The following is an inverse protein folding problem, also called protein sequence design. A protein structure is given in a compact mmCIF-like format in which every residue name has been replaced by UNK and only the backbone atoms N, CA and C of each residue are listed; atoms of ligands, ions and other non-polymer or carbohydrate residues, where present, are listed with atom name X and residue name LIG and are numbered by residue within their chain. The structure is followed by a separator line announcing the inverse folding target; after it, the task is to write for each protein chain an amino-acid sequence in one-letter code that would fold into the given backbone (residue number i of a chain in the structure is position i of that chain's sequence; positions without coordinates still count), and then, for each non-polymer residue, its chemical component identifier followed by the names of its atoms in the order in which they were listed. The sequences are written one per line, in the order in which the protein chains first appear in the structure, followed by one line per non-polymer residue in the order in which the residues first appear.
data_IF_857366083138
#
_entry.id   IF_857366083138
#
_cell.length_a   1.000
_cell.length_b   1.000
_cell.length_c   1.000
_cell.angle_alpha   90.00
_cell.angle_beta   90.00
_cell.angle_gamma   90.00
#
_symmetry.space_group_name_H-M   'P 1'
#
loop_
_entity.id
_entity.type
_entity.pdbx_description
1 polymer ?
#
# COMPACT_ATOMS: atom_id res chain seq x y z
N UNK A 1 -11.41 6.88 0.51
CA UNK A 1 -10.60 7.38 -0.94
C UNK A 1 -10.14 6.92 -1.50
N UNK A 2 -9.36 6.49 -0.76
CA UNK A 2 -8.20 4.90 -1.30
C UNK A 2 -9.04 3.85 -1.57
N UNK A 3 -9.74 3.22 -0.93
CA UNK A 3 -10.39 1.89 -1.22
C UNK A 3 -11.54 2.34 -2.23
N UNK A 4 -12.29 3.54 -2.57
CA UNK A 4 -13.46 3.44 -3.39
C UNK A 4 -12.25 3.76 -4.77
N UNK A 5 -11.09 4.02 -5.01
CA UNK A 5 -10.29 4.67 -5.60
C UNK A 5 -9.70 2.74 -6.11
N UNK A 6 -9.55 2.05 -5.56
CA UNK A 6 -8.95 0.66 -5.61
C UNK A 6 -10.28 0.03 -6.33
N UNK A 7 -11.41 0.00 -5.43
CA UNK A 7 -13.16 -0.66 -5.99
C UNK A 7 -12.84 -0.22 -7.46
N UNK A 8 -12.85 1.34 -8.04
CA UNK A 8 -12.92 1.56 -9.49
C UNK A 8 -11.76 1.31 -10.17
N UNK A 9 -10.42 1.06 -9.75
CA UNK A 9 -9.50 0.54 -10.54
C UNK A 9 -9.61 -1.13 -10.87
N UNK A 10 -10.92 -1.61 -10.06
CA UNK A 10 -11.47 -3.35 -10.46
C UNK A 10 -9.85 -3.81 -9.09
N UNK A 11 -9.36 -3.38 -8.73
CA UNK A 11 -8.51 -3.95 -7.56
C UNK A 11 -9.06 -4.87 -6.16
N UNK A 12 -9.10 -6.05 -6.28
CA UNK A 12 -9.03 -7.00 -4.87
C UNK A 12 -8.11 -6.13 -4.10
N UNK A 13 -8.86 -5.84 -2.62
CA UNK A 13 -8.38 -5.27 -1.83
C UNK A 13 -8.93 -5.51 -0.34
N UNK A 14 -8.10 -6.29 0.83
CA UNK A 14 -8.75 -6.17 2.14
C UNK A 14 -8.28 -4.69 2.88
N UNK A 15 -9.10 -4.18 3.86
CA UNK A 15 -9.04 -3.20 4.70
C UNK A 15 -8.48 -3.67 5.80
N UNK A 16 -7.59 -3.18 6.36
CA UNK A 16 -6.95 -2.98 7.96
C UNK A 16 -6.40 -4.71 8.39
N UNK A 17 -6.25 -5.35 7.38
CA UNK A 17 -5.94 -6.66 7.71
C UNK A 17 -4.92 -7.13 8.84
N UNK A 18 -4.97 -8.24 9.41
CA UNK A 18 -4.22 -8.94 10.21
C UNK A 18 -2.76 -9.34 9.80
N UNK A 19 -1.48 -8.91 10.05
CA UNK A 19 -0.33 -9.28 9.30
C UNK A 19 0.75 -9.67 10.11
N UNK A 20 0.66 -10.94 10.50
CA UNK A 20 1.89 -11.35 11.90
C UNK A 20 2.89 -11.21 11.51
N UNK A 21 4.38 -10.50 11.18
CA UNK A 21 5.62 -10.57 10.97
C UNK A 21 6.73 -10.78 12.32
N UNK A 22 7.48 -12.03 11.90
CA UNK A 22 8.58 -12.38 13.26
C UNK A 22 8.02 -11.77 14.87
N UNK A 23 6.84 -12.26 15.09
CA UNK A 23 5.82 -12.75 16.13
C UNK A 23 5.14 -10.94 16.79
N UNK A 24 5.56 -10.36 15.96
CA UNK A 24 4.86 -8.72 16.16
C UNK A 24 3.70 -8.75 14.64
N UNK A 25 2.63 -8.59 15.26
CA UNK A 25 1.52 -8.46 14.43
C UNK A 25 1.13 -6.93 14.10
N UNK A 26 1.36 -6.04 13.15
CA UNK A 26 0.93 -5.39 11.96
C UNK A 26 -0.56 -4.97 11.18
N UNK A 27 -1.06 -4.00 11.39
CA UNK A 27 -2.43 -3.84 10.52
C UNK A 27 -1.76 -2.88 9.12
N UNK A 28 -1.05 -3.41 8.22
CA UNK A 28 -1.42 -2.18 6.77
C UNK A 28 -2.47 -1.85 6.54
N UNK A 29 -2.55 -0.59 6.08
CA UNK A 29 -4.36 0.24 6.00
C UNK A 29 -4.66 -0.91 4.29
N UNK A 30 -4.33 -1.47 3.54
CA UNK A 30 -4.31 -2.61 2.51
C UNK A 30 -4.08 -3.72 2.17
N UNK A 31 -3.70 -4.85 2.07
CA UNK A 31 -3.86 -5.98 1.34
C UNK A 31 -4.19 -5.76 -0.11
N UNK A 32 -3.27 -6.09 -0.96
CA UNK A 32 -3.69 -6.15 -2.57
C UNK A 32 -3.86 -7.80 -3.00
N UNK A 33 -2.92 -8.53 -2.59
CA UNK A 33 -3.17 -10.12 -2.01
C UNK A 33 -1.41 -10.02 -3.26
N UNK A 34 -1.25 -11.11 -3.09
CA UNK A 34 0.50 -11.32 -3.54
C UNK A 34 1.44 -10.50 -2.90
N UNK A 35 1.48 -10.89 -1.50
CA UNK A 35 2.42 -9.73 -0.76
C UNK A 35 2.91 -8.32 -1.13
N UNK A 36 1.69 -7.92 -1.67
CA UNK A 36 1.64 -6.17 -2.37
C UNK A 36 0.54 -5.85 -1.04
N UNK A 37 1.21 -4.88 -0.03
CA UNK A 37 0.28 -4.06 0.71
C UNK A 37 0.37 -2.33 0.29
N UNK A 38 -0.56 -1.75 0.89
CA UNK A 38 -0.31 -0.19 0.78
C UNK A 38 -0.46 0.65 1.92
N UNK A 39 0.13 1.46 1.94
CA UNK A 39 0.13 2.10 3.41
C UNK A 39 -0.29 3.64 2.97
N UNK A 40 -0.62 4.21 3.74
CA UNK A 40 -0.98 5.85 3.41
C UNK A 40 0.16 6.47 4.51
N UNK A 41 0.69 7.34 4.41
CA UNK A 41 1.50 8.00 5.52
C UNK A 41 0.88 9.93 5.34
N UNK A 42 -0.14 10.10 5.95
CA UNK A 42 -0.56 11.20 6.04
C UNK A 42 -0.44 12.10 7.00
N UNK A 43 0.41 11.55 7.80
CA UNK A 43 1.27 12.56 9.08
C UNK A 43 2.55 12.48 8.96
N UNK A 44 3.34 13.46 9.62
CA UNK A 44 4.74 13.61 9.63
C UNK A 44 5.57 14.18 10.56
N UNK A 45 4.87 13.80 12.21
CA UNK A 45 5.44 13.77 13.51
C UNK A 45 6.21 12.62 13.82
N UNK A 46 7.51 13.35 14.52
CA UNK A 46 8.25 12.74 14.66
C UNK A 46 8.37 10.84 15.36
N UNK A 47 7.25 11.03 15.97
CA UNK A 47 6.31 9.66 16.57
C UNK A 47 6.28 8.86 15.36
N UNK A 48 5.04 9.18 14.38
CA UNK A 48 4.69 8.47 13.41
C UNK A 48 5.94 8.03 12.01
N UNK A 49 6.96 8.87 12.19
CA UNK A 49 8.21 8.62 11.01
C UNK A 49 8.69 7.61 12.15
N UNK A 50 8.64 7.30 13.53
CA UNK A 50 9.62 6.13 13.88
C UNK A 50 8.80 4.55 13.90
N UNK A 51 7.05 5.01 13.81
CA UNK A 51 6.76 3.69 13.71
C UNK A 51 6.70 3.35 12.37
N UNK A 52 6.20 4.26 11.11
CA UNK A 52 6.53 4.03 9.56
C UNK A 52 8.07 3.38 9.75
N UNK A 53 9.04 4.11 10.15
CA UNK A 53 10.61 3.31 10.21
C UNK A 53 10.49 2.16 10.59
N UNK A 54 9.58 1.42 12.17
CA UNK A 54 9.77 0.21 12.06
C UNK A 54 8.38 -1.07 11.39
N UNK A 55 7.84 -0.63 11.19
CA UNK A 55 7.03 -1.13 10.39
C UNK A 55 7.41 -1.35 8.65
N UNK A 56 8.37 -0.59 8.45
CA UNK A 56 9.09 -0.91 6.51
C UNK A 56 10.24 -1.93 7.25
N UNK A 57 10.86 -1.86 8.22
CA UNK A 57 12.36 -2.59 8.29
C UNK A 57 11.20 -4.26 8.00
N UNK A 58 10.43 -4.25 8.91
CA UNK A 58 9.22 -5.20 9.33
C UNK A 58 8.91 -5.75 8.02
N UNK A 59 8.36 -5.49 6.80
CA UNK A 59 8.03 -5.44 5.70
C UNK A 59 9.19 -5.96 4.85
N UNK A 60 10.20 -5.35 4.81
CA UNK A 60 11.93 -5.59 4.33
C UNK A 60 12.44 -6.91 4.30
N UNK A 61 12.44 -6.78 5.80
CA UNK A 61 12.53 -8.38 6.50
C UNK A 61 11.90 -9.43 5.83
N UNK A 62 10.78 -9.50 5.45
CA UNK A 62 9.79 -10.45 5.30
C UNK A 62 10.23 -10.71 3.59
N UNK A 63 10.75 -9.45 2.70
CA UNK A 63 10.16 -9.10 1.46
C UNK A 63 9.36 -9.08 0.91
N UNK A 64 8.32 -8.49 1.69
CA UNK A 64 6.73 -8.13 0.93
C UNK A 64 7.36 -6.37 0.33
N UNK A 65 6.19 -6.62 -0.66
CA UNK A 65 6.26 -5.12 -1.60
C UNK A 65 5.09 -4.29 -1.08
N UNK A 66 5.81 -3.20 -0.48
CA UNK A 66 4.79 -1.95 0.08
C UNK A 66 4.73 -1.01 -0.95
N UNK A 67 3.53 -0.29 -1.43
CA UNK A 67 2.92 1.09 -2.06
C UNK A 67 3.04 2.01 -0.54
N UNK A 68 3.26 3.09 -0.91
CA UNK A 68 3.57 4.25 0.21
C UNK A 68 2.56 5.51 -0.89
N UNK A 69 1.86 5.99 0.09
CA UNK A 69 1.22 6.58 -0.65
C UNK A 69 0.93 8.18 0.53
N UNK A 70 1.47 9.14 0.27
CA UNK A 70 1.77 10.66 1.39
C UNK A 70 0.37 11.24 1.00
N UNK A 71 0.51 12.12 1.67
CA UNK A 71 -0.80 12.93 2.00
C UNK A 71 -0.89 13.70 0.27
N UNK A 72 0.41 13.97 -0.57
CA UNK A 72 0.23 14.88 -1.53
C UNK A 72 -0.09 13.81 -2.73
N UNK A 73 -0.25 12.71 -2.80
CA UNK A 73 -0.35 11.95 -3.35
C UNK A 73 -1.66 11.84 -3.85
N UNK A 74 -2.83 11.79 -2.71
CA UNK A 74 -4.72 12.33 -2.37
C UNK A 74 -4.87 12.80 -3.67
N UNK A 75 -4.18 14.13 -3.96
CA UNK A 75 -5.04 14.79 -4.86
C UNK A 75 -4.96 14.34 -6.22
N UNK A 76 -4.44 13.32 -6.45
CA UNK A 76 -4.48 12.48 -7.87
C UNK A 76 -4.96 11.38 -7.16
N UNK A 77 -5.09 10.92 -6.70
CA UNK A 77 -4.94 9.11 -6.52
C UNK A 77 -5.44 8.01 -6.97
N UNK A 78 -6.05 8.25 -7.96
CA UNK A 78 -6.12 7.57 -9.29
C UNK A 78 -5.24 7.10 -9.85
N UNK A 79 -4.80 8.62 -10.54
CA UNK A 79 -3.91 7.93 -11.54
C UNK A 79 -2.03 7.89 -10.76
N UNK A 80 -2.03 8.21 -9.00
CA UNK A 80 -0.73 7.24 -8.40
C UNK A 80 -1.07 6.47 -8.09
N UNK A 81 -2.23 5.82 -7.92
CA UNK A 81 -2.26 4.57 -7.99
C UNK A 81 -2.21 3.67 -9.13
N UNK A 82 -2.59 4.08 -9.93
CA UNK A 82 -2.17 3.35 -11.66
C UNK A 82 -0.59 3.19 -11.71
N UNK A 83 0.00 4.67 -11.50
CA UNK A 83 1.35 4.69 -11.43
C UNK A 83 2.34 3.77 -10.62
N UNK A 84 1.67 3.71 -9.70
CA UNK A 84 2.20 2.68 -8.71
C UNK A 84 2.09 1.08 -8.39
N UNK A 85 0.83 1.06 -9.12
CA UNK A 85 0.71 -0.53 -9.16
C UNK A 85 1.30 -1.07 -10.69
N UNK A 86 1.47 -0.10 -11.29
CA UNK A 86 1.77 -0.33 -13.44
C UNK A 86 3.49 -1.18 -12.73
N UNK A 87 3.96 -0.83 -11.73
CA UNK A 87 5.12 -1.35 -11.09
C UNK A 87 5.23 -2.54 -11.14
N UNK A 88 4.51 -3.30 -10.88
CA UNK A 88 4.60 -4.52 -10.72
C UNK A 88 3.51 -5.82 -11.72
N UNK A 89 4.44 -6.78 -12.04
CA UNK A 89 3.32 -7.66 -13.16
C UNK A 89 1.82 -7.69 -12.60
N UNK A 90 1.65 -8.45 -11.70
CA UNK A 90 0.54 -8.56 -11.25
C UNK A 90 -0.76 -7.54 -11.17
N UNK A 91 -0.61 -6.37 -11.76
CA UNK A 91 -1.39 -5.52 -11.79
C UNK A 91 -1.40 -4.91 -13.36
N UNK A 92 0.08 -4.74 -14.28
CA UNK A 92 0.20 -4.66 -15.26
C UNK A 92 -1.16 -4.92 -16.44
N UNK A 93 -1.60 -5.97 -16.50
CA UNK A 93 -2.81 -5.95 -17.15
C UNK A 93 -4.00 -5.33 -16.80
N UNK A 94 -4.38 -4.68 -16.30
CA UNK A 94 -5.30 -3.88 -15.79
C UNK A 94 -4.91 -2.65 -16.30
N UNK A 95 -3.99 -2.21 -16.88
CA UNK A 95 -3.46 -1.43 -17.09
C UNK A 95 -3.25 -1.26 -18.69
N UNK A 96 -3.23 -2.12 -19.51
CA UNK A 96 -2.25 -2.12 -20.95
C UNK A 96 -3.66 -1.73 -21.60
N UNK A 97 -4.81 -1.54 -21.57
CA UNK A 97 -5.98 -1.46 -22.72
C UNK A 97 -6.27 -0.13 -22.89
N UNK A 98 -4.82 0.69 -23.59
CA UNK A 98 -5.12 1.65 -25.13
C UNK A 98 -4.50 1.91 -25.95
#
# INVERSE_FOLDING_TARGET
MIDAALQYLGIKHEYEPRLQINGQTIYPDFDLGNGIYLEYWGLKTKAYLQRRKKKMKLYKAKKLKVINIENEDLKGILATLRNKLRKFPQFQDKFTKY
#
